data_IF_269971604541
#
_entry.id   IF_269971604541
#
_cell.length_a   1.000
_cell.length_b   1.000
_cell.length_c   1.000
_cell.angle_alpha   90.00
_cell.angle_beta   90.00
_cell.angle_gamma   90.00
#
_symmetry.space_group_name_H-M   'P 1'
#
loop_
_entity.id
_entity.type
_entity.pdbx_description
1 polymer ?
#
# COMPACT_ATOMS: atom_id res chain seq x y z
N UNK A 1 12.49 -4.17 -20.62
CA UNK A 1 12.28 -2.34 -19.80
C UNK A 1 12.98 -2.23 -19.32
N UNK A 2 13.77 -0.96 -19.18
CA UNK A 2 14.41 -0.56 -18.45
C UNK A 2 14.07 -0.81 -17.08
N UNK A 3 15.25 -0.99 -16.26
CA UNK A 3 14.72 -0.61 -14.49
C UNK A 3 13.55 0.56 -14.45
N UNK A 4 14.06 1.70 -14.82
CA UNK A 4 13.65 3.37 -14.37
C UNK A 4 11.78 2.82 -15.15
N UNK A 5 12.02 2.13 -16.22
CA UNK A 5 10.63 2.32 -16.93
C UNK A 5 9.53 1.77 -15.85
N UNK A 6 10.44 0.27 -15.23
CA UNK A 6 9.64 -0.59 -14.62
C UNK A 6 9.25 0.15 -12.57
N UNK A 7 10.26 1.00 -12.14
CA UNK A 7 10.04 1.90 -11.14
C UNK A 7 8.96 2.97 -11.39
N UNK A 8 9.18 3.39 -12.61
CA UNK A 8 8.09 4.46 -13.34
C UNK A 8 7.06 3.58 -13.11
N UNK A 9 6.21 2.58 -13.61
CA UNK A 9 5.44 1.40 -13.59
C UNK A 9 4.57 1.78 -12.30
N UNK A 10 5.79 1.33 -11.25
CA UNK A 10 4.99 1.20 -9.70
C UNK A 10 5.05 2.37 -9.21
N UNK A 11 5.62 3.44 -9.08
CA UNK A 11 5.60 4.64 -8.53
C UNK A 11 3.81 5.19 -8.86
N UNK A 12 3.69 4.91 -10.65
CA UNK A 12 2.01 5.73 -11.15
C UNK A 12 1.31 4.65 -11.06
N UNK A 13 1.18 3.18 -10.87
CA UNK A 13 0.27 2.16 -10.04
C UNK A 13 0.17 2.80 -8.71
N UNK A 14 1.17 3.12 -7.89
CA UNK A 14 0.82 3.36 -6.39
C UNK A 14 0.20 5.05 -6.31
N UNK A 15 0.19 5.95 -6.78
CA UNK A 15 -0.29 7.33 -7.77
C UNK A 15 -1.83 6.57 -7.41
N UNK A 16 -2.40 6.45 -8.17
CA UNK A 16 -3.28 5.76 -8.94
C UNK A 16 -4.14 5.19 -7.75
N UNK A 17 -3.60 4.21 -7.10
CA UNK A 17 -4.31 3.47 -6.33
C UNK A 17 -4.75 4.38 -4.63
N UNK A 18 -3.27 5.24 -4.49
CA UNK A 18 -3.55 5.88 -3.23
C UNK A 18 -4.82 7.17 -3.70
N UNK A 19 -4.81 7.88 -4.69
CA UNK A 19 -5.44 8.63 -5.07
C UNK A 19 -7.16 8.48 -4.85
N UNK A 20 -7.25 6.98 -5.28
CA UNK A 20 -8.42 6.45 -5.39
C UNK A 20 -8.80 5.94 -3.74
N UNK A 21 -8.39 5.27 -2.73
CA UNK A 21 -7.92 5.33 -1.76
C UNK A 21 -8.63 6.62 -1.17
N UNK A 22 -8.07 7.79 -1.01
CA UNK A 22 -8.03 8.75 -0.48
C UNK A 22 -9.68 9.11 -0.88
N UNK A 23 -9.86 9.02 -2.03
CA UNK A 23 -10.86 9.58 -2.58
C UNK A 23 -12.10 8.86 -2.17
N UNK A 24 -12.30 7.12 -2.08
CA UNK A 24 -13.39 6.28 -1.66
C UNK A 24 -13.09 6.43 0.20
N UNK A 25 -12.15 6.71 0.84
CA UNK A 25 -11.81 6.48 2.09
C UNK A 25 -12.84 8.03 2.65
N UNK A 26 -12.41 9.56 1.84
CA UNK A 26 -13.20 10.48 2.17
C UNK A 26 -14.44 9.76 2.00
N UNK A 27 -14.96 9.91 0.72
CA UNK A 27 -16.77 9.20 0.88
C UNK A 27 -17.70 8.51 2.07
N UNK A 28 -16.38 7.38 2.48
CA UNK A 28 -16.55 6.18 3.56
C UNK A 28 -17.09 7.67 4.77
N UNK A 29 -16.00 7.74 5.05
CA UNK A 29 -16.72 9.13 6.33
C UNK A 29 -17.67 9.58 6.52
N UNK A 30 -18.28 10.11 4.93
CA UNK A 30 -19.62 10.64 5.41
C UNK A 30 -20.54 9.75 5.39
N UNK A 31 -20.80 8.36 5.68
CA UNK A 31 -21.77 6.91 5.88
C UNK A 31 -22.01 7.40 7.32
N UNK A 32 -23.04 7.49 7.47
CA UNK A 32 -23.47 6.80 9.04
C UNK A 32 -23.06 6.07 9.98
N UNK A 33 -22.23 5.24 9.84
CA UNK A 33 -21.71 3.88 10.11
C UNK A 33 -20.24 4.12 10.71
N UNK A 34 -19.73 3.56 11.68
CA UNK A 34 -18.63 3.86 12.22
C UNK A 34 -17.60 2.92 11.55
N UNK A 35 -18.13 1.66 11.13
CA UNK A 35 -17.32 0.48 10.77
C UNK A 35 -16.77 1.00 9.35
N UNK A 36 -17.91 1.78 8.36
CA UNK A 36 -17.01 2.14 6.98
C UNK A 36 -16.57 3.64 7.45
N UNK A 37 -16.71 4.65 8.55
CA UNK A 37 -15.47 5.32 8.70
C UNK A 37 -13.96 5.08 9.24
N UNK A 38 -14.16 3.81 9.86
CA UNK A 38 -12.97 2.95 9.94
C UNK A 38 -12.18 2.56 8.82
N UNK A 39 -12.94 2.15 8.06
CA UNK A 39 -12.35 1.60 6.62
C UNK A 39 -11.81 2.69 6.31
N UNK A 40 -12.59 3.97 5.86
CA UNK A 40 -12.51 5.33 5.20
C UNK A 40 -11.02 5.84 6.00
N UNK A 41 -11.01 6.08 7.08
CA UNK A 41 -10.31 6.71 7.85
C UNK A 41 -8.65 5.72 7.37
N UNK A 42 -8.70 4.32 7.42
CA UNK A 42 -7.48 4.08 6.84
C UNK A 42 -7.07 4.19 5.30
N UNK A 43 -8.06 3.86 4.57
CA UNK A 43 -7.40 4.28 2.53
C UNK A 43 -7.28 5.87 2.78
N UNK A 44 -7.62 6.26 3.74
CA UNK A 44 -6.88 8.51 4.01
C UNK A 44 -5.72 8.23 4.39
N UNK A 45 -5.13 7.27 5.63
CA UNK A 45 -4.08 7.54 5.97
C UNK A 45 -2.88 6.68 4.83
N UNK A 46 -3.27 5.63 4.41
CA UNK A 46 -2.53 4.76 3.97
C UNK A 46 -2.36 5.66 2.21
N UNK A 47 -3.63 6.30 2.28
CA UNK A 47 -3.29 6.52 0.11
C UNK A 47 -2.12 8.10 0.82
N UNK A 48 -2.75 8.50 1.28
CA UNK A 48 -1.83 10.17 1.73
C UNK A 48 -0.22 9.33 1.89
N UNK A 49 0.35 8.58 3.02
CA UNK A 49 2.15 7.72 2.78
C UNK A 49 2.40 7.66 1.21
N UNK A 50 1.43 6.66 0.95
CA UNK A 50 1.78 6.30 -0.26
C UNK A 50 1.86 7.26 -1.50
N UNK A 51 0.73 8.30 -1.44
CA UNK A 51 0.87 8.72 -2.32
C UNK A 51 2.24 9.68 -2.72
N UNK A 52 2.83 10.34 -0.98
CA UNK A 52 4.25 11.24 -0.94
C UNK A 52 5.24 10.08 -1.67
N UNK A 53 5.12 8.95 -1.03
CA UNK A 53 6.64 8.01 -1.06
C UNK A 53 6.50 7.67 -2.84
N UNK A 54 5.15 7.51 -3.46
CA UNK A 54 5.30 7.62 -4.93
C UNK A 54 5.70 8.56 -5.59
N UNK A 55 5.25 9.79 -5.01
CA UNK A 55 5.58 10.70 -5.95
C UNK A 55 7.66 11.35 -5.65
N UNK A 56 7.76 11.09 -4.63
CA UNK A 56 8.76 11.23 -3.85
C UNK A 56 9.80 10.38 -5.28
N UNK A 57 9.20 8.83 -5.32
CA UNK A 57 9.62 7.74 -6.09
C UNK A 57 9.75 8.14 -7.81
N UNK A 58 8.81 8.84 -7.89
CA UNK A 58 8.61 9.51 -9.16
C UNK A 58 9.50 10.54 -9.64
N UNK A 59 9.00 11.67 -8.99
CA UNK A 59 10.03 12.47 -9.12
C UNK A 59 11.45 12.40 -9.09
N UNK A 60 12.29 11.57 -8.05
CA UNK A 60 13.87 11.26 -7.83
C UNK A 60 14.31 10.12 -9.16
N UNK A 61 14.50 11.05 -10.42
CA UNK A 61 15.63 10.49 -11.18
C UNK A 61 17.19 10.02 -10.69
N UNK A 62 16.52 9.28 -9.60
CA UNK A 62 18.04 8.51 -9.52
C UNK A 62 17.73 7.21 -9.45
N UNK A 63 18.93 6.42 -10.46
CA UNK A 63 18.87 5.16 -11.40
C UNK A 63 18.81 4.21 -9.69
N UNK A 64 18.08 3.24 -9.14
CA UNK A 64 18.49 2.38 -8.09
C UNK A 64 18.69 1.02 -8.89
N UNK A 65 19.93 0.22 -8.48
CA UNK A 65 20.24 -1.27 -9.17
C UNK A 65 19.12 -1.93 -9.02
N UNK A 66 18.87 -2.45 -9.66
CA UNK A 66 17.39 -3.82 -9.69
C UNK A 66 17.77 -4.50 -8.84
N UNK A 67 18.76 -4.99 -7.75
CA UNK A 67 19.00 -5.70 -6.65
C UNK A 67 18.37 -5.16 -5.75
N UNK A 68 19.09 -3.73 -5.69
CA UNK A 68 18.80 -2.44 -4.35
C UNK A 68 17.00 -2.82 -3.97
N UNK A 69 16.33 -2.63 -5.07
CA UNK A 69 14.75 -2.49 -5.92
C UNK A 69 14.19 -3.76 -5.19
N UNK A 70 14.72 -4.61 -5.83
CA UNK A 70 14.10 -6.14 -5.17
C UNK A 70 14.07 -6.11 -3.97
N UNK A 71 15.38 -5.74 -3.53
CA UNK A 71 15.51 -5.82 -1.94
C UNK A 71 14.36 -5.12 -0.81
N UNK A 72 14.05 -3.85 -1.38
CA UNK A 72 13.55 -2.79 -0.97
C UNK A 72 11.92 -3.42 -0.80
N UNK A 73 11.59 -4.15 -2.18
CA UNK A 73 10.29 -4.31 -2.24
C UNK A 73 10.02 -5.52 -1.59
N UNK A 74 10.98 -6.55 -1.09
CA UNK A 74 10.65 -7.77 -0.31
C UNK A 74 10.85 -7.62 1.16
N UNK A 75 11.21 -6.11 1.44
CA UNK A 75 10.97 -5.79 2.95
C UNK A 75 9.44 -5.24 3.23
N UNK A 76 9.39 -4.40 2.07
CA UNK A 76 8.16 -3.84 2.05
C UNK A 76 6.76 -5.40 1.75
N UNK A 77 6.85 -6.40 1.14
CA UNK A 77 5.87 -7.52 1.04
C UNK A 77 6.13 -8.37 2.82
N UNK A 78 6.99 -8.23 3.29
CA UNK A 78 6.97 -8.77 4.30
C UNK A 78 6.47 -7.78 5.50
N UNK A 79 6.47 -6.58 5.54
CA UNK A 79 6.26 -5.28 5.97
C UNK A 79 3.89 -5.08 6.12
N UNK A 80 3.70 -5.96 4.94
CA UNK A 80 2.55 -5.38 4.56
C UNK A 80 2.20 -6.63 4.81
N UNK A 81 2.51 -8.37 5.55
CA UNK A 81 2.36 -9.50 5.68
C UNK A 81 1.54 -9.13 7.24
N UNK A 82 2.71 -8.29 7.76
CA UNK A 82 2.63 -7.60 9.08
C UNK A 82 1.62 -6.81 9.77
N UNK A 83 1.55 -5.63 8.72
CA UNK A 83 0.21 -5.05 9.18
C UNK A 83 -1.27 -5.57 8.99
N UNK A 84 -0.96 -6.81 7.71
CA UNK A 84 -2.46 -7.31 7.50
C UNK A 84 -2.98 -8.39 8.92
N UNK A 85 -1.79 -8.91 9.14
CA UNK A 85 -1.94 -9.25 10.66
C UNK A 85 -2.15 -8.85 11.93
N UNK A 86 -1.93 -7.43 12.01
CA UNK A 86 -2.28 -6.32 12.68
C UNK A 86 -3.89 -6.26 13.11
N UNK A 87 -4.18 -5.77 11.69
CA UNK A 87 -5.56 -5.56 10.87
C UNK A 87 -6.41 -6.51 11.14
N UNK A 88 -5.87 -8.19 11.32
CA UNK A 88 -6.34 -9.12 11.99
C UNK A 88 -6.58 -8.95 13.26
N UNK A 89 -6.24 -8.85 13.78
CA UNK A 89 -5.81 -9.18 15.55
C UNK A 89 -6.77 -7.95 16.17
N UNK A 90 -6.92 -6.25 15.12
CA UNK A 90 -7.72 -5.71 15.30
C UNK A 90 -9.04 -6.05 15.37
N UNK A 91 -9.45 -7.01 14.50
CA UNK A 91 -10.91 -7.53 14.30
C UNK A 91 -11.17 -8.18 15.25
N UNK A 92 -10.43 -9.47 15.59
CA UNK A 92 -10.65 -10.90 16.29
C UNK A 92 -10.86 -10.02 18.26
N UNK A 93 -10.10 -8.98 18.09
CA UNK A 93 -10.11 -8.84 19.36
C UNK A 93 -10.82 -7.75 20.14
N UNK A 94 -11.41 -6.81 18.61
CA UNK A 94 -12.40 -5.61 19.18
C UNK A 94 -13.46 -5.91 18.36
N UNK A 95 -14.32 -6.87 18.42
CA UNK A 95 -15.68 -7.50 17.67
C UNK A 95 -16.46 -6.38 17.85
N UNK A 96 -17.23 -5.76 19.05
CA UNK A 96 -17.41 -5.00 19.50
C UNK A 96 -17.52 -3.66 19.39
N UNK A 97 -16.60 -3.20 18.50
CA UNK A 97 -15.99 -1.92 18.11
C UNK A 97 -15.93 -1.54 16.91
N UNK A 98 -17.31 -1.12 16.05
CA UNK A 98 -17.32 -1.42 14.89
C UNK A 98 -16.36 -0.06 13.98
N UNK A 99 -16.24 0.39 14.79
CA UNK A 99 -15.24 1.34 14.01
C UNK A 99 -13.80 0.47 14.24
N UNK A 100 -13.32 0.08 14.63
CA UNK A 100 -11.96 -0.46 15.37
C UNK A 100 -11.67 -1.92 14.20
N UNK A 101 -12.82 -2.13 14.28
CA UNK A 101 -12.99 -3.63 13.65
C UNK A 101 -13.06 -3.25 11.89
N UNK A 102 -13.58 -1.74 11.71
CA UNK A 102 -13.36 -0.94 10.15
C UNK A 102 -12.00 -1.05 9.97
N UNK A 103 -11.42 -0.34 11.03
CA UNK A 103 -10.02 0.25 10.76
C UNK A 103 -8.93 -0.89 10.09
N UNK A 104 -9.54 -2.15 11.16
CA UNK A 104 -8.62 -3.83 10.96
C UNK A 104 -9.03 -4.14 9.45
N UNK A 105 -10.34 -4.02 9.26
CA UNK A 105 -10.65 -3.99 7.66
C UNK A 105 -9.51 -3.23 6.58
N UNK A 106 -9.58 -1.85 6.79
CA UNK A 106 -9.12 -1.16 6.20
C UNK A 106 -7.71 -0.95 6.05
N UNK A 107 -6.89 -1.77 7.00
CA UNK A 107 -5.50 -2.33 7.10
C UNK A 107 -5.50 -3.35 5.97
N UNK A 108 -5.89 -4.35 5.87
CA UNK A 108 -6.28 -5.68 5.45
C UNK A 108 -6.19 -5.01 4.00
N UNK A 109 -7.30 -4.51 3.49
CA UNK A 109 -7.50 -4.12 2.37
C UNK A 109 -6.51 -3.62 1.60
N UNK A 110 -5.97 -2.55 2.29
CA UNK A 110 -4.99 -1.10 1.91
C UNK A 110 -3.45 -2.13 1.54
N UNK A 111 -3.32 -2.93 3.02
CA UNK A 111 -1.99 -4.12 2.72
C UNK A 111 -2.06 -5.10 1.80
N UNK A 112 -3.16 -5.59 1.47
CA UNK A 112 -3.33 -6.66 0.81
C UNK A 112 -2.84 -6.04 -0.98
N UNK A 113 -3.21 -5.06 -1.00
CA UNK A 113 -2.81 -4.28 -2.41
C UNK A 113 -1.27 -4.03 -2.56
N UNK A 114 -0.81 -3.57 -1.60
CA UNK A 114 0.67 -3.18 -1.48
C UNK A 114 1.11 -4.53 -1.40
N UNK A 115 1.06 -5.67 -0.96
CA UNK A 115 1.71 -7.02 -0.87
C UNK A 115 1.50 -7.69 -1.97
N UNK A 116 0.57 -7.62 -2.83
CA UNK A 116 0.53 -8.03 -4.12
C UNK A 116 1.13 -7.24 -5.31
N UNK A 117 1.21 -5.68 -5.08
CA UNK A 117 1.75 -4.99 -5.79
C UNK A 117 3.06 -5.18 -5.46
N UNK A 118 3.93 -5.26 -5.02
CA UNK A 118 5.62 -5.22 -4.14
C UNK A 118 5.63 -6.40 -4.43
N UNK A 119 5.48 -6.96 -4.26
CA UNK A 119 5.67 -8.77 -4.49
C UNK A 119 5.46 -9.25 -6.18
N UNK A 120 4.58 -8.52 -6.96
CA UNK A 120 4.71 -8.53 -8.34
C UNK A 120 6.01 -8.23 -8.81
N UNK A 121 6.51 -6.60 -8.61
CA UNK A 121 7.43 -5.62 -8.78
C UNK A 121 8.85 -6.58 -7.93
N UNK A 122 8.85 -7.01 -7.46
CA UNK A 122 10.06 -7.65 -6.64
C UNK A 122 10.11 -9.10 -7.60
N UNK A 123 9.41 -9.52 -8.06
CA UNK A 123 9.73 -10.42 -9.05
C UNK A 123 10.23 -9.58 -10.57
N UNK A 124 9.86 -8.92 -11.11
CA UNK A 124 10.14 -8.08 -12.13
C UNK A 124 11.29 -7.53 -11.76
N UNK A 125 12.13 -7.26 -11.03
CA UNK A 125 13.34 -6.33 -10.47
C UNK A 125 14.60 -7.71 -10.17
N UNK A 126 14.42 -8.73 -9.52
CA UNK A 126 14.70 -9.59 -9.33
C UNK A 126 15.07 -10.83 -10.72
N UNK A 127 14.51 -10.57 -11.73
CA UNK A 127 14.85 -11.38 -12.84
C UNK A 127 15.63 -10.16 -13.84
N UNK A 128 15.71 -9.21 -13.56
CA UNK A 128 16.45 -8.31 -14.39
C UNK A 128 18.22 -8.85 -13.94
N UNK A 129 18.82 -8.40 -14.90
CA UNK A 129 20.45 -9.18 -14.78
C UNK A 129 21.14 -7.73 -14.37
N UNK A 130 22.07 -8.08 -13.06
CA UNK A 130 22.71 -7.28 -12.93
C UNK A 130 23.67 -6.83 -13.65
N UNK A 131 24.07 -5.73 -13.88
CA UNK A 131 24.94 -5.04 -14.52
C UNK A 131 26.37 -5.19 -14.01
#
# INVERSE_FOLDING_TARGET
MEPNQVARRLGMTLIVWSTLSIIIGVLLLFLPTAFFQGIGLQGILWGIIDLIIALVGVLRNKEESPEKMARILLINVALDGIYQFVGLLLIVFFLADAFIVGNGLGVIIQGAFLFILDFYYYRRFKMMPAE
#
